data_IF_631331156623
#
_entry.id   IF_631331156623
#
_cell.length_a   1.000
_cell.length_b   1.000
_cell.length_c   1.000
_cell.angle_alpha   90.00
_cell.angle_beta   90.00
_cell.angle_gamma   90.00
#
_symmetry.space_group_name_H-M   'P 1'
#
loop_
_entity.id
_entity.type
_entity.pdbx_description
1 polymer ?
#
# COMPACT_ATOMS: atom_id res chain seq x y z
N UNK A 1 -7.82 10.76 29.74
CA UNK A 1 -8.60 11.36 28.89
C UNK A 1 -7.57 11.83 27.83
N UNK A 2 -7.35 10.80 27.03
CA UNK A 2 -6.41 11.44 26.05
C UNK A 2 -6.55 10.98 24.58
N UNK A 3 -7.91 10.13 24.69
CA UNK A 3 -7.85 9.23 23.78
C UNK A 3 -8.93 10.18 22.45
N UNK A 4 -9.35 11.29 23.11
CA UNK A 4 -10.76 11.77 22.36
C UNK A 4 -10.44 13.13 20.99
N UNK A 5 -9.32 13.28 21.31
CA UNK A 5 -8.38 14.66 20.51
C UNK A 5 -7.67 13.84 19.36
N UNK A 6 -6.91 12.60 18.92
CA UNK A 6 -6.12 12.06 17.88
C UNK A 6 -7.40 11.78 16.80
N UNK A 7 -8.37 11.15 16.93
CA UNK A 7 -9.38 10.96 15.97
C UNK A 7 -9.71 12.09 14.75
N UNK A 8 -9.78 12.97 15.26
CA UNK A 8 -10.50 14.52 15.05
C UNK A 8 -8.91 14.90 13.63
N UNK A 9 -8.38 14.14 13.60
CA UNK A 9 -7.10 14.30 12.69
C UNK A 9 -6.74 13.49 11.72
N UNK A 10 -6.96 12.21 12.01
CA UNK A 10 -6.99 11.18 11.32
C UNK A 10 -7.61 11.23 9.38
N UNK A 11 -6.89 10.82 8.49
CA UNK A 11 -7.16 10.55 7.66
C UNK A 11 -8.27 9.25 6.92
N UNK A 12 -7.48 8.22 7.68
CA UNK A 12 -8.49 6.80 7.91
C UNK A 12 -7.82 6.12 9.21
N UNK A 13 -9.32 5.86 9.56
CA UNK A 13 -9.34 5.04 10.94
C UNK A 13 -10.60 3.97 10.82
N UNK A 14 -9.66 2.90 11.13
CA UNK A 14 -10.76 1.40 11.27
C UNK A 14 -10.69 1.20 12.69
N UNK A 15 -11.97 0.79 13.13
CA UNK A 15 -12.85 0.11 14.20
C UNK A 15 -12.75 -1.51 14.16
N UNK A 16 -12.68 -2.44 14.70
CA UNK A 16 -12.87 -3.46 15.09
C UNK A 16 -13.15 -3.63 14.12
N UNK A 17 -12.24 -4.29 12.69
CA UNK A 17 -12.29 -4.54 11.52
C UNK A 17 -12.49 -5.87 11.50
N UNK A 18 -12.97 -6.69 10.73
CA UNK A 18 -12.99 -8.12 11.04
C UNK A 18 -13.13 -8.70 9.51
N UNK A 19 -12.46 -9.54 8.83
CA UNK A 19 -12.82 -10.34 7.62
C UNK A 19 -12.61 -11.73 7.81
N UNK A 20 -13.91 -12.65 7.45
CA UNK A 20 -14.04 -14.04 7.13
C UNK A 20 -14.52 -14.49 6.19
N UNK A 21 -14.07 -15.78 5.58
CA UNK A 21 -14.60 -16.22 4.08
C UNK A 21 -14.72 -17.50 4.57
N UNK A 22 -16.27 -17.57 3.62
CA UNK A 22 -16.94 -18.71 3.90
C UNK A 22 -16.11 -19.86 3.08
N UNK A 23 -15.53 -20.92 2.62
CA UNK A 23 -15.09 -22.23 2.07
C UNK A 23 -16.14 -23.58 2.43
N UNK A 24 -15.98 -23.93 1.02
CA UNK A 24 -16.93 -25.36 1.08
C UNK A 24 -16.23 -25.85 0.37
N UNK A 25 -15.51 -27.41 0.64
CA UNK A 25 -15.19 -28.65 0.71
C UNK A 25 -15.57 -29.20 -0.23
N UNK A 26 -14.94 -29.30 -1.67
CA UNK A 26 -15.43 -29.54 -2.86
C UNK A 26 -15.94 -31.06 -2.56
N UNK A 27 -15.26 -31.81 -1.82
CA UNK A 27 -16.26 -32.97 -1.45
C UNK A 27 -17.09 -33.51 0.06
N UNK A 28 -18.06 -32.41 0.34
CA UNK A 28 -18.68 -32.52 1.53
C UNK A 28 -19.39 -31.16 1.41
N UNK A 29 -20.84 -31.41 2.21
CA UNK A 29 -21.63 -30.17 2.21
C UNK A 29 -21.23 -29.24 3.44
N UNK A 30 -19.90 -29.55 4.04
CA UNK A 30 -19.68 -28.54 5.19
C UNK A 30 -18.85 -27.51 4.99
N UNK A 31 -19.20 -26.71 5.46
CA UNK A 31 -18.78 -24.84 5.16
C UNK A 31 -17.71 -25.03 6.43
N UNK A 32 -16.42 -24.13 5.98
CA UNK A 32 -15.54 -23.86 7.23
C UNK A 32 -15.33 -22.44 6.97
N UNK A 33 -15.45 -21.66 8.17
CA UNK A 33 -14.90 -20.27 8.44
C UNK A 33 -13.43 -20.08 8.09
N UNK A 34 -12.95 -19.30 7.31
CA UNK A 34 -11.39 -18.99 8.00
C UNK A 34 -11.48 -17.38 7.79
N UNK A 35 -11.05 -16.89 9.22
CA UNK A 35 -10.51 -15.54 9.20
C UNK A 35 -9.77 -15.31 8.45
N UNK A 36 -9.81 -14.29 8.11
CA UNK A 36 -8.12 -13.34 7.66
C UNK A 36 -7.89 -12.74 8.25
N UNK A 37 -8.88 -11.57 9.21
CA UNK A 37 -8.21 -10.48 10.11
C UNK A 37 -9.39 -10.76 11.21
N UNK A 38 -9.46 -10.26 12.42
CA UNK A 38 -10.43 -10.20 13.58
C UNK A 38 -10.14 -9.10 14.88
N UNK A 39 -11.39 -8.07 14.78
CA UNK A 39 -11.11 -6.64 15.85
C UNK A 39 -9.89 -6.22 15.36
N UNK A 40 -9.41 -5.21 14.18
CA UNK A 40 -8.56 -4.81 13.92
C UNK A 40 -8.57 -3.20 14.07
N UNK A 41 -8.09 -2.07 14.64
CA UNK A 41 -7.59 -0.97 14.95
C UNK A 41 -6.61 -0.45 14.80
N UNK A 42 -6.43 0.65 13.35
CA UNK A 42 -5.75 1.35 13.28
C UNK A 42 -6.21 2.64 12.80
N UNK A 43 -5.31 3.44 12.93
CA UNK A 43 -5.25 4.89 12.16
C UNK A 43 -4.54 5.58 11.68
N UNK A 44 -4.65 6.49 10.43
CA UNK A 44 -3.76 6.96 9.46
C UNK A 44 -3.84 8.57 9.59
N UNK A 45 -3.15 9.10 10.67
CA UNK A 45 -3.10 10.91 10.42
C UNK A 45 -2.77 11.27 8.88
N UNK A 46 -3.57 12.66 8.23
CA UNK A 46 -3.24 12.67 7.22
C UNK A 46 -1.52 13.29 6.54
N UNK A 47 -1.28 12.97 5.67
CA UNK A 47 -0.21 13.39 5.44
C UNK A 47 1.38 12.05 6.08
N UNK A 48 0.88 11.35 6.81
CA UNK A 48 1.33 10.38 7.43
C UNK A 48 1.60 9.00 6.79
N UNK A 49 2.70 8.15 7.17
CA UNK A 49 2.87 6.96 6.80
C UNK A 49 2.37 5.54 7.82
N UNK A 50 1.66 5.45 8.12
CA UNK A 50 1.48 3.56 8.29
C UNK A 50 1.92 2.60 7.72
N UNK A 51 3.18 2.06 8.65
CA UNK A 51 3.30 0.75 8.09
C UNK A 51 2.96 -0.55 8.59
N UNK A 52 2.09 -1.40 7.74
CA UNK A 52 1.62 -2.54 8.31
C UNK A 52 2.27 -4.08 8.10
N UNK A 53 2.77 -4.13 8.52
CA UNK A 53 4.39 -5.45 8.85
C UNK A 53 3.50 -6.97 9.26
N UNK A 54 4.22 -7.98 9.60
CA UNK A 54 3.96 -9.45 9.78
C UNK A 54 4.75 -10.59 8.62
N UNK A 55 4.18 -11.38 9.10
CA UNK A 55 4.24 -12.65 8.33
C UNK A 55 3.88 -12.91 7.11
N UNK A 56 3.94 -13.39 6.23
CA UNK A 56 2.96 -13.95 5.39
C UNK A 56 1.76 -14.70 5.39
N UNK A 57 0.55 -14.25 4.83
CA UNK A 57 -0.75 -14.79 5.45
C UNK A 57 -0.83 -14.43 6.53
N UNK A 58 -0.61 -13.15 7.74
CA UNK A 58 -0.79 -12.74 8.61
C UNK A 58 -2.43 -11.90 8.38
N UNK A 59 -2.78 -11.53 7.18
CA UNK A 59 -3.99 -10.92 6.46
C UNK A 59 -3.98 -9.28 6.42
N UNK A 60 -2.72 -8.59 6.28
CA UNK A 60 -2.30 -7.75 5.73
C UNK A 60 -3.18 -7.27 4.59
N UNK A 61 -2.42 -7.92 3.48
CA UNK A 61 -3.68 -7.90 2.00
C UNK A 61 -5.16 -8.00 1.99
N UNK A 62 -5.48 -8.67 2.99
CA UNK A 62 -6.69 -8.75 2.90
C UNK A 62 -7.19 -7.66 3.51
N UNK A 63 -6.82 -6.70 4.79
CA UNK A 63 -7.10 -5.64 5.46
C UNK A 63 -6.55 -4.58 4.35
N UNK A 64 -5.83 -4.26 3.44
CA UNK A 64 -5.51 -3.29 2.47
C UNK A 64 -6.56 -3.21 1.32
N UNK A 65 -6.64 -4.30 1.22
CA UNK A 65 -7.95 -5.08 -0.18
C UNK A 65 -9.63 -3.86 0.82
N UNK A 66 -9.54 -4.22 2.10
CA UNK A 66 -10.96 -3.89 2.83
C UNK A 66 -10.87 -2.56 2.81
N UNK A 67 -9.83 -1.65 3.56
CA UNK A 67 -9.64 -0.34 3.50
C UNK A 67 -9.28 0.37 2.11
N UNK A 68 -8.91 -0.17 0.84
CA UNK A 68 -9.01 0.26 -0.49
C UNK A 68 -10.35 -0.02 -1.16
N UNK A 69 -11.53 0.03 -0.42
CA UNK A 69 -12.52 -0.45 -1.01
C UNK A 69 -13.09 -1.69 -1.79
N UNK A 70 -12.55 -2.45 -2.08
CA UNK A 70 -12.34 -3.49 -3.35
C UNK A 70 -13.27 -5.02 -2.73
N UNK A 71 -13.05 -5.08 -1.20
CA UNK A 71 -13.80 -6.31 -0.51
C UNK A 71 -14.37 -5.84 0.75
N UNK A 72 -15.77 -6.20 0.80
CA UNK A 72 -16.04 -5.84 1.61
C UNK A 72 -16.01 -6.61 3.20
N UNK A 73 -15.39 -5.29 4.32
CA UNK A 73 -15.53 -6.53 5.42
C UNK A 73 -16.62 -7.14 5.99
N UNK A 74 -16.47 -7.96 7.16
CA UNK A 74 -17.51 -8.91 7.69
C UNK A 74 -18.28 -7.64 9.09
N UNK A 75 -17.23 -7.29 9.51
CA UNK A 75 -17.55 -6.54 10.69
C UNK A 75 -16.75 -5.33 10.87
N UNK A 76 -17.13 -4.17 11.62
CA UNK A 76 -16.51 -3.35 11.99
C UNK A 76 -16.47 -1.74 10.71
N UNK A 77 -16.07 -0.70 11.26
CA UNK A 77 -16.23 0.53 10.64
C UNK A 77 -14.59 0.85 10.21
N UNK A 78 -15.06 1.56 8.72
CA UNK A 78 -14.00 2.29 8.28
C UNK A 78 -14.21 3.90 7.89
N UNK A 79 -13.54 4.59 8.53
CA UNK A 79 -13.58 6.08 8.71
C UNK A 79 -12.72 6.23 7.87
N UNK A 80 -13.19 7.19 6.52
CA UNK A 80 -12.24 7.87 5.98
C UNK A 80 -12.43 9.22 5.33
N UNK A 81 -11.98 10.44 5.76
CA UNK A 81 -11.92 11.49 5.73
C UNK A 81 -13.21 11.82 7.03
N UNK A 82 -13.41 11.58 8.14
CA UNK A 82 -14.64 11.89 8.90
C UNK A 82 -16.12 11.16 8.51
N UNK A 83 -15.94 10.14 6.70
CA UNK A 83 -17.09 9.48 6.79
C UNK A 83 -16.87 7.46 7.00
N UNK A 84 -18.02 7.15 8.13
CA UNK A 84 -18.03 5.94 7.79
C UNK A 84 -18.28 5.12 6.25
N UNK A 85 -17.34 4.55 5.74
CA UNK A 85 -17.05 4.11 4.52
C UNK A 85 -17.44 2.73 4.15
N UNK A 86 -17.22 1.62 5.20
CA UNK A 86 -17.46 0.47 5.48
C UNK A 86 -18.91 -0.20 4.10
N UNK A 87 -20.04 0.31 5.08
CA UNK A 87 -21.45 -0.28 4.23
C UNK A 87 -22.08 1.06 3.44
N UNK A 88 -20.95 1.34 1.92
CA UNK A 88 -21.38 2.07 1.26
C UNK A 88 -21.74 1.07 0.37
N UNK A 89 -22.99 1.72 -0.37
CA UNK A 89 -23.44 0.81 -1.72
C UNK A 89 -22.16 0.82 -3.37
N UNK A 90 -22.02 0.02 -3.90
CA UNK A 90 -21.29 0.28 -5.18
C UNK A 90 -21.29 1.61 -5.79
N UNK A 91 -22.72 2.27 -5.78
CA UNK A 91 -22.07 3.96 -6.39
C UNK A 91 -21.75 4.97 -5.46
N UNK A 92 -22.04 4.70 -4.27
CA UNK A 92 -21.36 5.95 -3.36
C UNK A 92 -19.68 5.35 -3.07
N UNK A 93 -19.28 4.11 -3.31
CA UNK A 93 -17.72 3.81 -3.39
C UNK A 93 -16.84 4.53 -4.76
N UNK A 94 -17.96 4.57 -5.91
CA UNK A 94 -17.27 5.19 -6.79
C UNK A 94 -16.45 6.17 -6.61
N UNK A 95 -17.13 7.45 -6.25
CA UNK A 95 -15.65 8.45 -5.76
C UNK A 95 -15.30 8.72 -5.03
N UNK A 96 -15.25 7.87 -4.01
CA UNK A 96 -14.36 7.13 -2.72
C UNK A 96 -13.05 6.89 -3.82
N UNK A 97 -13.27 5.89 -4.52
CA UNK A 97 -12.05 5.06 -5.24
C UNK A 97 -11.11 5.91 -5.80
N UNK A 98 -11.19 7.43 -6.60
CA UNK A 98 -10.66 8.17 -6.98
C UNK A 98 -9.46 8.48 -5.95
N UNK A 99 -9.85 8.81 -4.33
CA UNK A 99 -9.46 9.20 -3.22
C UNK A 99 -8.37 8.62 -2.52
N UNK A 100 -9.06 7.01 -2.72
CA UNK A 100 -8.17 5.99 -2.17
C UNK A 100 -7.70 4.76 -3.42
N UNK A 101 -6.50 4.90 -3.32
CA UNK A 101 -6.05 4.02 -4.47
C UNK A 101 -4.67 2.99 -4.25
N UNK A 102 -4.95 2.05 -4.80
CA UNK A 102 -4.15 0.93 -4.62
C UNK A 102 -3.08 0.51 -5.75
N UNK A 103 -1.59 0.14 -5.21
CA UNK A 103 -0.81 -0.47 -5.89
C UNK A 103 -0.54 -1.53 -5.00
N UNK A 104 -0.59 -3.25 -6.65
CA UNK A 104 -0.56 -4.22 -5.76
C UNK A 104 0.86 -4.53 -5.91
N UNK A 105 1.04 -5.44 -5.43
CA UNK A 105 2.76 -6.47 -5.17
C UNK A 105 3.15 -6.90 -6.59
N UNK A 106 2.55 -7.22 -7.31
CA UNK A 106 2.90 -7.53 -9.09
C UNK A 106 2.25 -6.43 -10.00
N UNK A 107 3.21 -5.39 -10.47
CA UNK A 107 2.78 -4.87 -11.41
C UNK A 107 2.18 -5.34 -12.44
N UNK A 108 2.92 -6.18 -13.45
CA UNK A 108 2.68 -6.98 -14.35
C UNK A 108 1.10 -7.26 -14.38
N UNK A 109 0.63 -8.40 -13.44
CA UNK A 109 -0.80 -8.03 -13.28
C UNK A 109 -1.83 -7.16 -13.37
N UNK A 110 -1.49 -5.88 -12.94
CA UNK A 110 -2.19 -5.08 -12.71
C UNK A 110 -2.02 -3.89 -13.79
N UNK A 111 -1.24 -4.20 -14.84
CA UNK A 111 -1.02 -3.53 -15.90
C UNK A 111 -1.54 -4.41 -17.09
N UNK A 112 -2.45 -3.51 -18.04
CA UNK A 112 -2.86 -3.93 -19.28
C UNK A 112 -1.71 -4.57 -20.41
N UNK A 113 -1.19 -5.40 -20.49
CA UNK A 113 -0.02 -5.71 -21.81
C UNK A 113 -0.52 -4.89 -22.94
N UNK A 114 -1.61 -4.69 -23.19
CA UNK A 114 -1.68 -3.85 -24.63
C UNK A 114 -2.06 -2.51 -24.90
N UNK A 115 -2.03 -1.72 -23.61
CA UNK A 115 -1.97 -0.61 -23.34
C UNK A 115 -0.60 0.40 -23.21
N UNK A 116 -0.35 1.78 -23.94
CA UNK A 116 1.34 1.90 -24.01
C UNK A 116 0.79 2.48 -22.03
N UNK A 117 2.41 3.20 -21.74
CA UNK A 117 2.33 3.43 -20.53
C UNK A 117 1.66 5.05 -20.70
N UNK A 118 0.99 5.47 -21.48
CA UNK A 118 0.28 6.59 -21.52
C UNK A 118 -1.26 6.24 -21.50
N UNK A 119 -2.16 5.36 -22.01
CA UNK A 119 -3.48 4.76 -21.53
C UNK A 119 -3.17 4.09 -20.42
N UNK A 120 -2.33 3.61 -20.03
CA UNK A 120 -2.49 3.31 -18.90
C UNK A 120 -2.56 4.20 -17.61
N UNK A 121 -1.88 5.01 -17.68
CA UNK A 121 -1.65 5.98 -16.66
C UNK A 121 -3.22 6.81 -16.87
N UNK A 122 -3.96 6.82 -18.11
CA UNK A 122 -4.93 7.98 -18.45
C UNK A 122 -6.05 6.74 -18.13
N UNK A 123 -6.14 5.46 -17.86
CA UNK A 123 -6.76 4.74 -17.64
C UNK A 123 -7.96 4.80 -16.86
N UNK A 124 -7.39 5.85 -15.53
CA UNK A 124 -8.56 5.43 -14.34
C UNK A 124 -9.37 7.13 -14.51
N UNK A 125 -8.57 8.36 -15.22
CA UNK A 125 -9.61 9.60 -15.98
C UNK A 125 -10.41 9.36 -16.73
N UNK A 126 -10.47 7.92 -17.79
CA UNK A 126 -11.29 7.88 -18.50
C UNK A 126 -12.72 7.09 -17.91
N UNK A 127 -12.01 5.86 -17.00
CA UNK A 127 -13.17 5.43 -16.13
C UNK A 127 -14.14 6.42 -15.34
N UNK A 128 -13.17 7.52 -14.87
CA UNK A 128 -14.01 8.62 -13.65
C UNK A 128 -14.45 9.42 -14.34
N UNK A 129 -14.17 9.38 -15.73
CA UNK A 129 -14.78 10.80 -16.78
C UNK A 129 -14.02 12.21 -15.99
N UNK A 130 -13.29 11.89 -16.01
CA UNK A 130 -12.10 13.58 -15.38
C UNK A 130 -11.66 14.11 -16.77
N UNK A 131 -11.69 15.16 -16.89
CA UNK A 131 -10.63 15.60 -18.18
C UNK A 131 -11.23 15.46 -19.32
N UNK A 132 -11.05 16.20 -20.68
CA UNK A 132 -10.51 15.80 -21.73
C UNK A 132 -9.79 15.18 -22.42
N UNK A 133 -10.08 14.31 -23.64
CA UNK A 133 -8.57 13.11 -24.07
C UNK A 133 -7.41 13.90 -23.94
N UNK A 134 -7.38 15.08 -24.46
CA UNK A 134 -6.11 15.87 -24.48
C UNK A 134 -6.06 16.13 -23.40
N UNK A 135 -6.17 16.53 -21.98
CA UNK A 135 -5.61 16.60 -20.61
C UNK A 135 -5.65 15.44 -20.42
N UNK A 136 -6.47 14.81 -20.47
CA UNK A 136 -5.88 13.38 -19.83
C UNK A 136 -4.71 12.38 -20.42
N UNK A 137 -4.15 12.76 -21.83
CA UNK A 137 -3.03 12.28 -22.30
C UNK A 137 -1.67 13.70 -21.64
N UNK A 138 -2.09 14.96 -21.93
CA UNK A 138 -0.82 16.00 -20.85
C UNK A 138 -0.53 14.99 -19.35
N UNK A 139 -1.74 14.92 -18.63
CA UNK A 139 -1.98 14.93 -17.21
C UNK A 139 -0.73 13.33 -17.35
N UNK A 140 -0.78 12.21 -18.24
CA UNK A 140 -0.60 10.65 -18.10
C UNK A 140 1.17 11.41 -18.15
N UNK A 141 1.65 12.25 -19.18
CA UNK A 141 2.80 12.66 -19.58
C UNK A 141 3.54 13.22 -18.48
N UNK A 142 2.74 14.24 -17.92
CA UNK A 142 3.16 15.12 -16.47
C UNK A 142 4.09 14.18 -15.82
N UNK A 143 2.61 12.83 -15.18
CA UNK A 143 2.86 12.04 -14.25
C UNK A 143 3.93 11.03 -14.51
N UNK A 144 4.04 10.47 -16.13
CA UNK A 144 5.40 9.91 -16.20
C UNK A 144 6.71 10.81 -15.94
N UNK A 145 6.99 12.04 -16.22
CA UNK A 145 8.17 12.96 -15.83
C UNK A 145 8.37 12.78 -14.39
N UNK A 146 7.12 13.08 -13.34
CA UNK A 146 6.71 12.86 -11.95
C UNK A 146 7.73 11.58 -11.44
N UNK A 147 7.09 10.62 -12.50
CA UNK A 147 7.38 9.45 -11.58
C UNK A 147 9.48 9.00 -12.15
N UNK A 148 10.10 9.68 -13.07
CA UNK A 148 11.24 9.63 -13.62
C UNK A 148 10.81 8.69 -14.47
N UNK A 149 9.59 8.64 -15.38
CA UNK A 149 9.57 7.72 -16.83
C UNK A 149 9.49 9.27 -17.80
N UNK A 150 10.60 8.73 -18.61
CA UNK A 150 10.79 9.62 -19.64
C UNK A 150 9.51 9.76 -20.37
N UNK A 151 8.97 10.80 -20.97
CA UNK A 151 8.12 11.35 -22.29
C UNK A 151 8.39 10.56 -23.59
N UNK A 152 9.62 10.42 -23.47
CA UNK A 152 9.96 9.99 -24.99
C UNK A 152 9.08 8.16 -25.10
N UNK A 153 9.03 7.90 -23.76
CA UNK A 153 8.65 6.50 -23.42
C UNK A 153 6.96 6.56 -23.52
N UNK A 154 6.31 7.44 -23.67
CA UNK A 154 4.79 7.18 -23.78
C UNK A 154 3.89 6.16 -24.35
N UNK A 155 4.56 5.77 -25.73
CA UNK A 155 3.87 4.62 -26.53
C UNK A 155 4.63 2.98 -26.16
N UNK A 156 5.81 3.09 -25.35
CA UNK A 156 6.02 1.39 -24.59
C UNK A 156 4.96 1.18 -24.11
N UNK A 157 5.36 -0.45 -24.40
CA UNK A 157 3.62 -1.01 -23.56
C UNK A 157 4.53 -1.91 -22.16
N UNK A 158 3.70 -2.48 -21.13
CA UNK A 158 4.51 -2.72 -19.93
C UNK A 158 5.72 -3.82 -20.17
N UNK A 159 5.70 -4.51 -21.26
CA UNK A 159 6.62 -5.32 -21.45
C UNK A 159 7.88 -5.07 -21.63
N UNK A 160 8.25 -3.80 -22.28
CA UNK A 160 9.45 -3.05 -22.91
C UNK A 160 10.24 -1.99 -21.58
N UNK A 161 9.26 -2.55 -19.97
CA UNK A 161 9.75 -1.75 -19.35
C UNK A 161 10.33 -2.63 -17.82
N UNK A 162 11.24 -2.08 -17.37
CA UNK A 162 12.18 -3.06 -16.57
C UNK A 162 10.85 -3.28 -15.25
N UNK A 163 11.42 -4.16 -14.12
CA UNK A 163 10.65 -4.65 -12.93
C UNK A 163 10.28 -3.05 -12.42
N UNK A 164 11.40 -2.23 -11.82
CA UNK A 164 11.27 -1.14 -11.31
C UNK A 164 10.65 0.09 -11.92
N UNK A 165 10.48 -0.13 -13.40
CA UNK A 165 10.50 1.21 -14.31
C UNK A 165 9.30 0.54 -14.23
N UNK A 166 8.00 -0.53 -14.39
CA UNK A 166 6.72 -1.05 -14.33
C UNK A 166 6.27 -0.39 -13.03
N UNK A 167 6.57 -0.60 -11.70
CA UNK A 167 6.62 -0.20 -10.47
C UNK A 167 6.21 1.29 -10.23
N UNK A 168 6.99 1.81 -10.89
CA UNK A 168 6.54 3.94 -11.51
C UNK A 168 5.51 3.77 -12.26
N UNK A 169 5.36 2.87 -13.47
CA UNK A 169 4.34 2.85 -14.59
C UNK A 169 3.01 2.91 -13.54
N UNK A 170 2.81 1.87 -12.45
CA UNK A 170 1.52 1.75 -11.58
C UNK A 170 1.64 2.71 -10.23
N UNK A 171 2.14 3.28 -10.00
CA UNK A 171 2.47 4.54 -8.80
C UNK A 171 2.23 5.84 -9.72
N UNK A 172 2.51 6.08 -11.27
CA UNK A 172 1.73 7.27 -12.00
C UNK A 172 0.57 6.71 -12.02
N UNK A 173 -0.02 5.77 -12.69
CA UNK A 173 -1.35 5.63 -12.75
C UNK A 173 -2.18 5.33 -11.54
N UNK A 174 -1.63 5.03 -10.05
CA UNK A 174 -2.34 5.11 -9.16
C UNK A 174 -2.48 6.98 -8.72
N UNK A 175 -1.41 7.61 -8.77
CA UNK A 175 -1.29 8.98 -9.08
C UNK A 175 -2.44 10.08 -9.84
N UNK A 176 -2.79 9.35 -11.02
CA UNK A 176 -4.20 9.96 -12.03
C UNK A 176 -5.09 10.68 -11.55
N UNK A 177 -6.09 10.43 -10.43
CA UNK A 177 -7.08 10.24 -9.83
C UNK A 177 -6.41 11.74 -8.87
N UNK A 178 -5.47 11.81 -8.49
CA UNK A 178 -5.30 12.50 -7.44
C UNK A 178 -5.85 12.27 -5.83
N UNK A 179 -5.15 11.15 -5.84
CA UNK A 179 -5.82 10.34 -4.36
C UNK A 179 -5.11 11.27 -3.04
N UNK A 180 -5.83 11.05 -1.63
CA UNK A 180 -5.43 11.38 -0.53
C UNK A 180 -4.60 10.23 0.13
N UNK A 181 -5.09 9.08 -0.62
CA UNK A 181 -4.60 8.02 0.17
C UNK A 181 -4.00 6.87 -0.70
N UNK A 182 -2.99 6.71 -0.43
CA UNK A 182 -2.29 5.40 -1.28
C UNK A 182 -1.85 4.40 -0.54
N UNK A 183 -2.63 2.98 -0.93
CA UNK A 183 -2.01 2.24 0.22
C UNK A 183 -1.29 1.31 -0.76
N UNK A 184 0.11 0.52 -0.36
CA UNK A 184 0.79 0.06 -1.62
C UNK A 184 1.20 -1.64 -0.45
N UNK A 185 0.66 -2.37 -1.27
CA UNK A 185 0.89 -3.89 -1.00
C UNK A 185 1.80 -4.22 -1.50
N UNK A 186 2.78 -4.78 -0.73
CA UNK A 186 4.05 -5.16 -0.60
C UNK A 186 4.69 -4.32 -2.36
N UNK A 187 4.40 -3.14 -2.77
CA UNK A 187 4.60 -2.64 -3.65
C UNK A 187 6.15 -3.01 -4.31
N UNK A 188 6.88 -3.01 -3.19
CA UNK A 188 8.76 -2.87 -3.24
C UNK A 188 9.11 -4.17 -3.09
N UNK A 189 8.93 -4.86 -2.82
CA UNK A 189 9.37 -6.79 -2.06
C UNK A 189 9.76 -7.14 -3.56
N UNK A 190 9.47 -7.00 -4.44
CA UNK A 190 10.06 -7.70 -5.90
C UNK A 190 11.27 -6.88 -6.48
N UNK A 191 11.73 -6.27 -5.97
CA UNK A 191 13.09 -5.40 -6.36
C UNK A 191 14.02 -4.95 -5.86
N UNK A 192 15.07 -5.17 -6.27
CA UNK A 192 16.69 -4.55 -6.22
C UNK A 192 16.48 -3.69 -5.27
N UNK A 193 18.06 -3.82 -4.41
CA UNK A 193 18.28 -2.61 -3.32
C UNK A 193 17.72 -1.31 -3.86
N UNK A 194 18.59 -1.41 -5.13
CA UNK A 194 18.52 0.49 -5.58
C UNK A 194 17.36 0.68 -6.27
N UNK A 195 16.72 -0.08 -7.05
CA UNK A 195 15.29 0.10 -7.28
C UNK A 195 14.23 0.61 -6.35
N UNK A 196 14.25 -0.05 -4.85
CA UNK A 196 13.43 -0.18 -3.92
C UNK A 196 14.13 1.44 -3.07
N UNK A 197 15.35 1.83 -2.74
CA UNK A 197 15.50 3.13 -2.73
C UNK A 197 15.24 4.06 -3.47
N UNK A 198 15.38 3.86 -5.14
CA UNK A 198 14.95 5.05 -5.80
C UNK A 198 13.54 5.25 -5.81
N UNK A 199 12.81 3.93 -5.53
CA UNK A 199 11.08 4.28 -5.13
C UNK A 199 10.79 4.76 -3.82
N UNK A 200 11.36 4.39 -2.92
CA UNK A 200 11.52 5.17 -1.69
C UNK A 200 11.21 6.80 -1.55
N UNK A 201 12.48 7.12 -2.31
CA UNK A 201 12.87 8.39 -2.29
C UNK A 201 12.39 9.13 -3.44
N UNK A 202 11.38 8.80 -4.11
CA UNK A 202 9.81 9.24 -5.10
C UNK A 202 8.88 9.20 -3.99
N UNK A 203 8.72 8.09 -3.44
CA UNK A 203 7.33 8.49 -2.70
C UNK A 203 7.77 9.43 -1.66
N UNK A 204 8.53 9.38 -1.01
CA UNK A 204 8.57 10.72 0.20
C UNK A 204 8.61 11.59 -0.69
N UNK A 205 9.31 12.22 -1.88
CA UNK A 205 9.31 13.11 -2.56
C UNK A 205 7.43 14.00 -3.06
N UNK A 206 6.79 12.66 -3.43
CA UNK A 206 5.77 12.83 -3.21
C UNK A 206 4.79 13.13 -2.20
N UNK A 207 4.97 12.26 -1.59
CA UNK A 207 4.13 12.71 0.05
C UNK A 207 4.22 14.08 0.38
N UNK A 208 5.59 14.77 0.36
CA UNK A 208 6.03 16.24 1.06
C UNK A 208 5.69 17.21 -0.36
N UNK A 209 5.04 16.84 -1.24
CA UNK A 209 4.61 18.00 -2.77
C UNK A 209 3.18 17.86 -2.54
N UNK A 210 2.53 16.65 -2.32
CA UNK A 210 0.99 16.52 -2.77
C UNK A 210 0.33 16.15 -1.10
N UNK A 211 0.67 16.25 -0.13
CA UNK A 211 0.31 15.48 1.27
C UNK A 211 0.03 14.48 1.16
N UNK A 212 0.56 13.42 0.54
CA UNK A 212 -0.43 12.29 0.49
C UNK A 212 0.35 11.37 2.04
N UNK A 213 -0.76 10.66 1.94
CA UNK A 213 -0.94 9.89 3.30
C UNK A 213 -0.95 8.24 2.53
N UNK A 214 -0.11 7.30 3.30
CA UNK A 214 0.70 6.11 2.89
C UNK A 214 0.18 4.65 4.05
N UNK A 215 -0.95 3.61 3.37
CA UNK A 215 -0.82 2.43 4.20
C UNK A 215 0.36 1.84 3.36
N UNK A 216 1.29 1.61 3.80
CA UNK A 216 2.56 0.65 3.52
C UNK A 216 2.14 -0.65 3.74
N UNK A 217 1.64 -2.23 3.25
CA UNK A 217 1.79 -3.06 3.63
C UNK A 217 2.75 -3.93 3.33
N UNK A 218 4.06 -4.30 4.00
CA UNK A 218 5.52 -4.69 4.00
C UNK A 218 5.62 -6.03 4.82
N UNK A 219 6.95 -6.80 4.48
CA UNK A 219 7.19 -7.89 5.14
C UNK A 219 9.17 -7.19 5.72
N UNK A 220 9.44 -6.07 4.84
CA UNK A 220 10.84 -6.03 4.91
C UNK A 220 11.42 -4.29 5.98
N UNK A 221 11.45 -4.97 7.40
CA UNK A 221 11.38 -3.95 8.17
C UNK A 221 12.42 -3.10 7.94
N UNK A 222 13.63 -3.35 7.56
CA UNK A 222 14.32 -2.21 7.18
C UNK A 222 13.89 -1.02 5.60
N UNK A 223 12.73 -1.12 5.26
CA UNK A 223 12.39 -0.34 4.50
C UNK A 223 11.29 0.90 5.38
N UNK A 224 10.68 -0.32 6.66
CA UNK A 224 9.92 0.60 7.38
C UNK A 224 10.50 1.61 8.27
N UNK A 225 11.62 1.67 8.68
CA UNK A 225 12.36 2.55 9.51
C UNK A 225 12.74 3.67 8.48
N UNK A 226 13.12 3.35 7.52
CA UNK A 226 13.23 4.85 6.77
C UNK A 226 11.67 5.39 6.14
N UNK A 227 10.87 4.87 6.09
CA UNK A 227 9.81 5.76 5.36
C UNK A 227 8.17 5.87 6.14
N UNK A 228 8.05 5.12 7.20
CA UNK A 228 7.26 4.96 8.33
C UNK A 228 7.45 5.85 9.42
N UNK A 229 5.96 6.42 9.29
CA UNK A 229 5.96 7.45 10.72
C UNK A 229 5.84 6.67 11.81
N UNK A 230 4.99 5.25 11.50
CA UNK A 230 4.43 4.90 12.43
C UNK A 230 4.26 2.70 12.01
N UNK A 231 4.40 1.64 13.09
CA UNK A 231 4.02 0.47 12.30
C UNK A 231 3.05 -0.14 13.52
N UNK A 232 2.14 -1.02 12.53
CA UNK A 232 1.23 -1.02 13.16
C UNK A 232 1.73 -3.12 12.72
N UNK A 233 2.10 -3.68 13.91
CA UNK A 233 2.61 -5.02 13.68
C UNK A 233 1.23 -6.09 13.75
N UNK A 234 1.14 -7.01 12.60
CA UNK A 234 0.47 -7.68 12.29
C UNK A 234 0.41 -9.24 12.55
N UNK A 235 -0.14 -10.39 13.21
CA UNK A 235 -0.05 -11.69 13.94
C UNK A 235 -1.09 -12.42 14.03
N UNK A 236 -1.05 -13.77 13.25
CA UNK A 236 -2.50 -14.28 12.97
C UNK A 236 -3.98 -13.54 13.29
N UNK A 237 -4.22 -12.70 12.11
CA UNK A 237 -5.22 -11.83 12.21
C UNK A 237 -5.47 -10.34 12.97
N UNK A 238 -4.57 -10.44 13.95
CA UNK A 238 -4.81 -9.59 14.66
C UNK A 238 -3.83 -8.27 14.87
N UNK A 239 -4.04 -7.06 15.23
CA UNK A 239 -2.93 -6.01 15.16
C UNK A 239 -1.98 -6.24 16.72
N UNK A 240 -0.89 -6.72 17.03
CA UNK A 240 -0.33 -6.91 18.40
C UNK A 240 0.40 -6.34 18.85
N UNK A 241 0.98 -5.41 17.98
CA UNK A 241 1.72 -4.52 18.36
C UNK A 241 1.43 -2.70 17.65
N UNK A 242 1.17 -1.42 17.88
CA UNK A 242 1.37 -0.20 17.05
C UNK A 242 1.91 0.71 17.92
N UNK A 243 2.90 1.54 17.40
CA UNK A 243 3.69 2.05 17.98
C UNK A 243 4.41 3.54 16.88
N UNK A 244 5.04 4.33 17.27
CA UNK A 244 6.22 5.31 16.01
C UNK A 244 6.99 4.19 15.89
N UNK A 245 7.77 4.59 14.81
CA UNK A 245 8.33 3.89 14.30
C UNK A 245 9.73 3.86 15.01
N UNK A 246 10.44 5.14 15.70
CA UNK A 246 11.92 4.92 16.58
C UNK A 246 11.52 3.99 17.66
N UNK A 247 10.29 4.32 18.10
CA UNK A 247 9.96 3.97 20.21
C UNK A 247 9.59 2.30 19.25
N UNK A 248 8.93 1.53 18.52
CA UNK A 248 9.08 0.07 18.14
C UNK A 248 10.57 -0.14 18.02
N UNK A 249 11.10 0.31 17.05
CA UNK A 249 12.71 -0.57 17.00
C UNK A 249 13.64 -0.13 18.24
N UNK A 250 13.16 0.70 18.84
CA UNK A 250 14.51 1.13 19.75
C UNK A 250 14.02 0.34 21.29
N UNK A 251 12.21 -0.03 21.18
CA UNK A 251 11.71 -0.97 22.25
C UNK A 251 10.37 -1.40 22.05
N UNK A 252 10.55 -2.87 21.54
CA UNK A 252 9.19 -3.55 21.15
C UNK A 252 9.06 -3.95 22.16
N UNK A 253 7.82 -3.68 22.49
CA UNK A 253 6.89 -4.65 24.04
C UNK A 253 6.62 -6.16 23.42
N UNK A 254 5.85 -6.09 22.21
CA UNK A 254 4.95 -7.84 22.03
C UNK A 254 6.64 -8.91 21.53
N UNK A 255 6.46 -9.99 22.23
CA UNK A 255 7.62 -10.84 22.21
C UNK A 255 7.78 -10.77 20.28
N UNK A 256 6.54 -10.87 19.51
CA UNK A 256 6.65 -11.44 18.29
C UNK A 256 7.49 -10.55 17.71
N UNK A 257 7.10 -8.90 17.92
CA UNK A 257 7.92 -7.78 17.08
C UNK A 257 9.57 -8.14 17.55
N UNK A 258 9.64 -8.12 18.74
CA UNK A 258 11.22 -8.36 18.98
C UNK A 258 11.95 -10.01 18.00
N UNK A 259 11.06 -10.84 17.57
CA UNK A 259 11.55 -11.87 16.94
C UNK A 259 12.04 -11.11 15.81
N UNK A 260 10.77 -10.74 15.27
CA UNK A 260 10.88 -9.82 14.24
C UNK A 260 12.14 -9.01 13.97
N UNK A 261 12.25 -8.43 14.58
CA UNK A 261 13.42 -7.40 14.72
C UNK A 261 14.67 -8.01 14.62
N UNK A 262 14.74 -9.55 15.43
CA UNK A 262 16.02 -10.11 15.33
C UNK A 262 16.48 -10.63 14.40
N UNK A 263 15.07 -11.39 13.69
CA UNK A 263 15.35 -11.95 12.53
C UNK A 263 15.69 -11.14 11.11
N UNK A 264 16.00 -9.72 11.24
CA UNK A 264 16.48 -8.44 10.32
C UNK A 264 18.05 -8.93 10.33
N UNK A 265 18.23 -9.23 8.60
CA UNK A 265 19.76 -8.92 8.60
C UNK A 265 20.66 -7.89 9.46
N UNK A 266 21.34 -7.70 10.08
CA UNK A 266 22.28 -6.37 10.72
C UNK A 266 22.76 -5.97 9.67
N UNK A 267 22.27 -4.09 9.57
CA UNK A 267 23.16 -3.48 8.43
C UNK A 267 24.66 -3.75 7.93
N UNK A 268 25.21 -4.68 8.99
CA UNK A 268 26.60 -4.81 8.95
C UNK A 268 26.88 -6.15 7.92
N UNK A 269 25.52 -7.34 8.19
CA UNK A 269 25.36 -8.03 7.41
C UNK A 269 25.55 -7.83 5.94
N UNK A 270 24.79 -7.39 5.43
CA UNK A 270 24.78 -6.95 4.25
C UNK A 270 25.23 -5.88 3.64
N UNK A 271 26.12 -5.66 4.19
CA UNK A 271 27.47 -4.93 3.61
C UNK A 271 28.83 -6.13 3.51
N UNK A 272 28.92 -6.55 4.14
CA UNK A 272 29.50 -7.86 4.71
C UNK A 272 29.00 -8.80 2.97
N UNK A 273 28.02 -9.18 2.75
CA UNK A 273 27.01 -10.00 1.72
C UNK A 273 27.26 -9.04 0.35
N UNK A 274 27.50 -8.11 0.54
CA UNK A 274 27.82 -7.12 -0.91
C UNK A 274 29.15 -7.14 -1.37
N UNK A 275 29.82 -7.22 -0.43
CA UNK A 275 31.44 -7.15 -0.80
C UNK A 275 31.54 -8.76 -1.38
N UNK A 276 30.88 -9.54 -0.49
CA UNK A 276 31.45 -11.30 -0.89
C UNK A 276 30.97 -11.48 -2.23
N UNK A 277 29.93 -10.76 -2.81
CA UNK A 277 29.24 -10.59 -4.28
C UNK A 277 30.15 -9.79 -5.59
N UNK A 278 30.46 -8.81 -5.24
CA UNK A 278 31.38 -7.96 -5.99
C UNK A 278 32.64 -8.58 -6.28
N UNK A 279 33.25 -9.82 -5.70
CA UNK A 279 35.04 -10.12 -5.81
C UNK A 279 34.99 -11.71 -6.19
N UNK A 280 33.54 -12.46 -6.72
CA UNK A 280 33.92 -13.57 -7.30
C UNK A 280 33.51 -13.61 -8.93
#
# INVERSE_FOLDING_TARGET
MSGANQSASALLHVRGLSKSYIQRRALSRSEFVVRAFEDVDISVPRGKTLALVGESGAGKSTLARCIALLEKPTYGEIWFDGENVADLRKKELFPLRRRIQLVFQDPTSALNPRFTATEIIAEPLVIHRVGTAAGQQEKALHLMEQVGLPASWAEKRPLEFSGGQRQRLAIARALALDPCLLILDEALSNLDARNQDLILQLLTDLQAARSLTYLHVCHELSLVERFADEVAVMRDGRIVECQPTPELFARPQHLYTRDLLTAMPSVESIYEDRFAREFV
#
